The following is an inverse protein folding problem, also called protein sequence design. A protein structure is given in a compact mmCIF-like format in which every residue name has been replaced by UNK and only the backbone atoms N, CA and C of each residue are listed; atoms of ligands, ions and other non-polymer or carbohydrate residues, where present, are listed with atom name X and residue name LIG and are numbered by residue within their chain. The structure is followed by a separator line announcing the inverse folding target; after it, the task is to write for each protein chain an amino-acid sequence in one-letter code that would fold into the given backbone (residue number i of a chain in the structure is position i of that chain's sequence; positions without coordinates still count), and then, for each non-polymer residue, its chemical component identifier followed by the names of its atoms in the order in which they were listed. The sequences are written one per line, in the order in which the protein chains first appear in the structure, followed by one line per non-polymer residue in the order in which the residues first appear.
data_IF_437794546575
#
_entry.id   IF_437794546575
#
_cell.length_a   1.000
_cell.length_b   1.000
_cell.length_c   1.000
_cell.angle_alpha   90.00
_cell.angle_beta   90.00
_cell.angle_gamma   90.00
#
_symmetry.space_group_name_H-M   'P 1'
#
loop_
_entity.id
_entity.type
_entity.pdbx_description
1 polymer ?
#
# COMPACT_ATOMS: atom_id res chain seq x y z
N UNK A 1 10.39 -2.83 -15.72
CA UNK A 1 9.25 -2.51 -13.96
C UNK A 1 10.28 -3.04 -12.93
N UNK A 2 10.07 -2.11 -12.27
CA UNK A 2 11.32 -2.77 -11.04
C UNK A 2 10.37 -2.91 -9.80
N UNK A 3 9.87 -4.43 -9.78
CA UNK A 3 8.85 -4.91 -8.91
C UNK A 3 9.82 -5.65 -8.01
N UNK A 4 9.14 -5.35 -6.45
CA UNK A 4 9.29 -6.61 -4.98
C UNK A 4 8.18 -7.13 -4.54
N UNK A 5 7.99 -8.35 -5.16
CA UNK A 5 6.99 -9.66 -5.64
C UNK A 5 7.31 -10.36 -4.21
N UNK A 6 6.42 -10.41 -2.85
CA UNK A 6 6.44 -10.96 -1.71
C UNK A 6 5.36 -11.72 -1.47
N UNK A 7 3.92 -11.75 -2.70
CA UNK A 7 2.92 -12.38 -2.11
C UNK A 7 2.50 -13.88 -1.65
N UNK A 8 1.32 -13.91 -1.13
CA UNK A 8 1.55 -15.26 -0.44
C UNK A 8 2.41 -16.06 -0.19
N UNK A 9 2.99 -15.32 1.19
CA UNK A 9 3.79 -15.90 1.87
C UNK A 9 2.89 -15.72 3.08
N UNK A 10 4.27 -15.59 4.43
CA UNK A 10 3.82 -15.93 6.03
C UNK A 10 4.89 -14.60 6.51
N UNK A 11 5.08 -14.06 5.88
CA UNK A 11 5.98 -12.92 6.42
C UNK A 11 4.68 -12.16 7.60
N UNK A 12 5.53 -11.53 8.44
CA UNK A 12 4.88 -10.81 9.90
C UNK A 12 5.76 -9.53 10.22
N UNK A 13 4.90 -9.24 11.71
CA UNK A 13 5.51 -7.71 11.49
C UNK A 13 4.96 -6.50 10.60
N UNK A 14 5.72 -5.36 10.50
CA UNK A 14 5.51 -4.33 10.03
C UNK A 14 6.33 -4.57 9.06
N UNK A 15 6.26 -3.30 7.87
CA UNK A 15 7.02 -2.90 6.77
C UNK A 15 7.94 -2.16 7.51
N UNK A 16 9.23 -2.74 7.03
CA UNK A 16 10.27 -2.16 7.12
C UNK A 16 10.75 -0.63 6.72
N UNK A 17 10.98 0.85 7.34
CA UNK A 17 11.14 1.82 6.78
C UNK A 17 12.36 1.58 5.61
N UNK A 18 13.01 1.23 5.25
CA UNK A 18 13.72 0.86 4.14
C UNK A 18 13.73 0.83 3.07
N UNK A 19 12.22 0.16 2.57
CA UNK A 19 11.74 -0.34 1.68
C UNK A 19 11.36 1.36 0.58
N UNK A 20 11.49 2.42 1.70
CA UNK A 20 11.37 3.98 1.17
C UNK A 20 12.57 3.87 0.50
N UNK A 21 13.66 3.55 0.54
CA UNK A 21 14.84 3.89 -0.09
C UNK A 21 15.13 3.05 -1.76
N UNK A 22 13.89 2.49 -1.68
CA UNK A 22 13.55 1.54 -3.38
C UNK A 22 12.96 2.74 -3.96
N UNK A 23 13.74 4.20 -4.65
CA UNK A 23 13.08 4.53 -4.88
C UNK A 23 12.43 4.70 -6.70
N UNK A 24 13.34 3.59 -7.49
CA UNK A 24 12.64 3.09 -8.28
C UNK A 24 11.38 2.26 -8.47
N UNK A 25 11.24 1.63 -8.07
CA UNK A 25 10.01 0.98 -7.55
C UNK A 25 8.98 1.17 -7.96
N UNK A 26 8.15 -0.08 -8.85
CA UNK A 26 6.68 0.84 -9.60
C UNK A 26 6.20 -0.56 -8.92
N UNK A 27 6.22 -1.55 -8.86
CA UNK A 27 5.32 -2.37 -7.83
C UNK A 27 5.78 -3.01 -6.34
N UNK A 28 4.43 -2.57 -5.36
CA UNK A 28 5.05 -3.30 -4.15
C UNK A 28 3.63 -4.65 -4.12
N UNK A 29 4.21 -5.38 -4.11
CA UNK A 29 2.83 -6.59 -4.05
C UNK A 29 2.90 -7.34 -2.57
N UNK A 30 2.66 -7.33 -1.70
CA UNK A 30 2.60 -7.60 -0.48
C UNK A 30 1.08 -8.62 -0.02
N UNK A 31 -0.01 -9.07 -1.01
CA UNK A 31 -0.61 -9.24 -0.56
C UNK A 31 -1.00 -10.90 -0.27
N UNK A 32 -1.60 -11.03 0.79
CA UNK A 32 -1.69 -12.63 1.26
C UNK A 32 -0.56 -12.64 2.17
N UNK A 33 -0.22 -12.10 2.91
CA UNK A 33 0.99 -12.17 4.19
C UNK A 33 -0.12 -12.06 5.68
N UNK A 34 0.70 -11.71 6.80
CA UNK A 34 0.65 -11.28 7.83
C UNK A 34 1.18 -10.07 8.49
N UNK A 35 1.39 -9.39 7.33
CA UNK A 35 2.00 -8.02 7.88
C UNK A 35 1.18 -7.09 8.95
N UNK A 36 1.21 -6.23 9.48
CA UNK A 36 0.37 -5.61 10.76
C UNK A 36 1.10 -3.94 11.01
N UNK A 37 0.49 -3.64 11.60
CA UNK A 37 1.14 -1.93 12.17
C UNK A 37 0.51 -0.91 11.20
N UNK A 38 0.48 -0.01 10.84
CA UNK A 38 0.59 1.14 9.83
C UNK A 38 2.02 1.25 9.05
N UNK A 39 1.39 1.69 7.60
CA UNK A 39 2.22 2.32 6.72
C UNK A 39 3.49 3.09 7.01
N UNK A 40 5.09 2.51 6.61
CA UNK A 40 5.69 3.64 7.21
C UNK A 40 5.47 4.78 6.34
N UNK A 41 5.68 6.27 6.69
CA UNK A 41 6.25 7.59 6.33
C UNK A 41 7.07 7.68 4.87
N UNK A 42 8.66 6.84 5.28
CA UNK A 42 9.24 6.57 3.92
C UNK A 42 9.08 6.19 2.91
N UNK A 43 7.96 5.18 2.65
CA UNK A 43 7.31 4.77 1.42
C UNK A 43 6.26 6.30 0.71
N UNK A 44 6.52 7.21 1.17
CA UNK A 44 6.37 8.86 -0.14
C UNK A 44 7.20 8.83 -0.50
N UNK A 45 8.35 8.44 -0.23
CA UNK A 45 9.53 8.51 -1.50
C UNK A 45 9.64 7.84 -2.60
N UNK A 46 8.81 6.84 -2.84
CA UNK A 46 8.29 5.95 -3.80
C UNK A 46 7.36 6.35 -5.24
N UNK A 47 8.21 7.48 -5.27
CA UNK A 47 7.72 9.06 -6.74
C UNK A 47 7.09 7.80 -7.87
N UNK A 48 7.58 6.68 -8.18
CA UNK A 48 7.48 6.05 -9.14
C UNK A 48 6.36 4.47 -9.05
N UNK A 49 5.89 4.98 -8.08
CA UNK A 49 5.28 3.46 -7.75
C UNK A 49 3.84 3.56 -8.25
N UNK A 50 3.52 2.33 -9.27
CA UNK A 50 2.02 3.02 -9.40
C UNK A 50 1.24 1.66 -8.94
N UNK A 51 1.54 0.62 -8.52
CA UNK A 51 1.31 -0.28 -7.97
C UNK A 51 1.22 -0.78 -6.64
N UNK A 52 0.44 -1.13 -5.61
CA UNK A 52 0.55 -0.76 -3.84
C UNK A 52 -0.96 -2.31 -4.20
N UNK A 53 -0.28 -3.42 -3.63
CA UNK A 53 -0.96 -4.36 -3.17
C UNK A 53 -0.96 -4.95 -2.25
N UNK A 54 -1.93 -4.72 -1.16
CA UNK A 54 -1.99 -4.81 0.62
C UNK A 54 -2.36 -5.71 1.30
N UNK A 55 -3.68 -6.62 0.27
CA UNK A 55 -4.83 -7.36 0.60
C UNK A 55 -4.25 -8.52 1.14
N UNK A 56 -5.43 -8.68 2.17
CA UNK A 56 -5.02 -10.23 2.78
C UNK A 56 -3.71 -9.80 3.73
N UNK A 57 -3.97 -8.64 4.81
CA UNK A 57 -2.95 -8.56 5.23
C UNK A 57 -3.54 -7.75 6.97
N UNK A 58 -2.94 -7.69 7.96
CA UNK A 58 -3.52 -6.89 9.09
C UNK A 58 -3.55 -5.69 9.16
N UNK A 59 -3.10 -4.59 8.25
CA UNK A 59 -2.54 -2.99 8.49
C UNK A 59 -3.57 -2.25 9.00
N UNK A 60 -3.50 -1.65 10.09
CA UNK A 60 -4.35 -0.72 11.10
C UNK A 60 -4.42 0.67 9.97
N UNK A 61 -5.91 1.29 10.31
CA UNK A 61 -6.27 2.46 9.64
C UNK A 61 -6.21 3.54 10.63
N UNK A 62 -6.33 4.47 10.20
CA UNK A 62 -6.20 5.28 8.97
C UNK A 62 -5.30 4.73 8.25
N UNK A 63 -4.92 4.69 6.95
CA UNK A 63 -4.00 4.98 5.67
C UNK A 63 -3.33 6.22 5.76
N UNK A 64 -1.81 6.10 5.34
CA UNK A 64 -1.05 7.17 5.54
C UNK A 64 -1.58 7.96 4.17
N UNK A 65 -1.88 10.05 4.58
CA UNK A 65 -2.45 10.44 3.41
C UNK A 65 -1.57 10.35 2.38
N UNK A 66 0.34 10.83 2.51
CA UNK A 66 0.50 10.30 1.51
C UNK A 66 0.56 9.49 -0.31
N UNK A 67 -0.44 8.33 0.63
CA UNK A 67 -0.79 7.58 -0.91
C UNK A 67 -1.76 8.18 -1.77
N UNK A 68 -2.28 9.24 -1.47
CA UNK A 68 -3.19 10.12 -2.69
C UNK A 68 -2.47 10.98 -3.34
N UNK A 69 -1.28 11.20 -2.75
CA UNK A 69 0.08 12.28 -3.43
C UNK A 69 0.65 11.70 -4.14
N UNK A 70 1.23 10.10 -4.02
CA UNK A 70 1.68 9.82 -5.15
C UNK A 70 1.49 9.66 -6.29
N UNK A 71 2.35 10.03 -7.49
CA UNK A 71 1.76 11.25 -8.85
C UNK A 71 1.85 9.85 -9.77
N UNK A 72 2.69 8.87 -9.23
CA UNK A 72 2.74 7.52 -10.98
C UNK A 72 1.65 6.37 -9.93
N UNK A 73 0.90 6.87 -8.51
CA UNK A 73 0.37 5.50 -8.27
C UNK A 73 -0.71 5.40 -9.48
N UNK A 74 -1.37 4.22 -9.42
CA UNK A 74 -2.45 3.95 -10.17
C UNK A 74 -3.35 3.17 -9.99
N UNK A 75 -3.04 2.08 -8.85
CA UNK A 75 -3.81 1.18 -8.19
C UNK A 75 -3.68 0.48 -7.01
N UNK A 76 -4.59 1.04 -5.95
CA UNK A 76 -4.11 0.13 -4.67
C UNK A 76 -5.46 -0.98 -4.60
N UNK A 77 -5.07 -2.19 -3.70
CA UNK A 77 -5.52 -3.36 -3.55
C UNK A 77 -5.58 -3.28 -2.30
N UNK A 78 -6.58 -2.96 -0.97
CA UNK A 78 -6.77 -3.22 0.07
C UNK A 78 -7.96 -3.90 0.78
N UNK A 79 -8.11 -4.94 1.95
CA UNK A 79 -8.88 -5.05 2.27
C UNK A 79 -10.04 -3.93 2.87
N UNK A 80 -11.34 -3.97 2.09
CA UNK A 80 -12.15 -2.98 2.73
C UNK A 80 -13.59 -3.98 2.18
N UNK A 81 -14.25 -4.05 2.85
CA UNK A 81 -15.89 -4.59 2.91
C UNK A 81 -16.40 -3.78 2.00
N UNK A 82 -16.32 -4.55 0.84
CA UNK A 82 -17.32 -3.64 -0.65
C UNK A 82 -16.28 -3.05 -1.28
N UNK A 83 -14.76 -2.79 -1.40
CA UNK A 83 -14.28 -1.84 -2.10
C UNK A 83 -13.23 -2.98 -2.92
N UNK A 84 -13.60 -3.17 -4.30
CA UNK A 84 -12.90 -3.92 -4.89
C UNK A 84 -11.75 -3.09 -4.86
N UNK A 85 -10.53 -3.71 -6.11
CA UNK A 85 -9.13 -2.77 -6.06
C UNK A 85 -9.94 -1.18 -6.52
N UNK A 86 -9.23 -0.16 -5.77
CA UNK A 86 -9.35 1.31 -5.92
C UNK A 86 -8.53 1.54 -7.03
N UNK A 87 -8.57 2.43 -7.92
CA UNK A 87 -7.99 3.19 -9.11
C UNK A 87 -7.58 4.46 -7.96
N UNK A 88 -6.45 5.16 -8.37
CA UNK A 88 -6.07 6.64 -7.50
C UNK A 88 -6.77 7.55 -8.20
N UNK A 89 -7.46 7.90 -9.23
CA UNK A 89 -8.71 8.74 -9.68
C UNK A 89 -9.91 8.50 -8.71
N UNK A 90 -9.83 7.37 -7.68
CA UNK A 90 -11.10 7.37 -6.74
C UNK A 90 -10.82 6.75 -5.09
N UNK A 91 -9.37 7.76 -5.09
CA UNK A 91 -8.70 7.60 -3.76
C UNK A 91 -8.88 8.85 -3.39
N UNK A 92 -9.39 8.91 -2.15
CA UNK A 92 -9.91 10.38 -1.31
C UNK A 92 -9.49 9.96 0.04
N UNK A 93 -9.63 11.33 0.79
CA UNK A 93 -9.27 11.00 2.27
C UNK A 93 -9.85 10.40 2.97
N UNK A 94 -11.36 10.54 2.83
CA UNK A 94 -12.53 9.67 2.85
C UNK A 94 -12.30 8.47 2.76
N UNK A 95 -11.74 7.63 1.69
CA UNK A 95 -11.72 6.53 1.42
C UNK A 95 -10.46 6.01 2.37
N UNK A 96 -9.81 6.78 3.19
CA UNK A 96 -8.73 6.13 4.08
C UNK A 96 -8.93 5.98 5.69
N UNK A 97 -10.32 6.33 5.52
CA UNK A 97 -10.77 6.29 7.21
C UNK A 97 -12.06 5.07 7.03
N UNK A 98 -11.73 4.43 8.35
CA UNK A 98 -13.04 3.49 8.23
C UNK A 98 -14.44 4.53 8.41
N UNK A 99 -15.14 4.03 8.06
CA UNK A 99 -16.95 4.57 8.09
C UNK A 99 -16.98 3.69 9.20
N UNK A 100 -17.23 4.41 10.14
CA UNK A 100 -18.18 3.72 11.77
C UNK A 100 -19.76 3.43 11.07
#
# INVERSE_FOLDING_TARGET
MQDLDLENNQLWGEIPAALGALIHLQGLFLRNNVFSGTLPQDLEHLQHLRFLYLSGNHFSLPLPDWIVTLPDLWEIKLDRPGSGSLLSRGLSMSSLVSED
#
